data_IF_120414771761
#
_entry.id   IF_120414771761
#
_cell.length_a   1.000
_cell.length_b   1.000
_cell.length_c   1.000
_cell.angle_alpha   90.00
_cell.angle_beta   90.00
_cell.angle_gamma   90.00
#
_symmetry.space_group_name_H-M   'P 1'
#
loop_
_entity.id
_entity.type
_entity.pdbx_description
1 polymer ?
#
# COMPACT_ATOMS: atom_id res chain seq x y z
N UNK A 1 -17.67 -12.63 20.08
CA UNK A 1 -17.00 -12.28 18.71
C UNK A 1 -16.51 -10.96 18.68
N UNK A 2 -15.28 -11.45 18.70
CA UNK A 2 -14.30 -10.22 18.73
C UNK A 2 -13.90 -8.59 18.25
N UNK A 3 -14.44 -7.64 19.28
CA UNK A 3 -14.85 -6.42 18.36
C UNK A 3 -13.16 -6.14 18.27
N UNK A 4 -13.00 -5.70 16.88
CA UNK A 4 -11.52 -5.19 16.77
C UNK A 4 -11.85 -3.46 16.78
N UNK A 5 -10.54 -3.16 17.69
CA UNK A 5 -11.01 -2.09 17.84
C UNK A 5 -10.89 -0.97 15.80
N UNK A 6 -11.35 0.14 16.50
CA UNK A 6 -11.97 1.04 15.30
C UNK A 6 -10.73 1.87 14.71
N UNK A 7 -9.70 1.76 15.34
CA UNK A 7 -8.31 2.05 14.43
C UNK A 7 -7.62 1.21 13.80
N UNK A 8 -8.09 0.20 14.02
CA UNK A 8 -7.36 -0.71 12.50
C UNK A 8 -8.05 -1.48 11.13
N UNK A 9 -9.34 -0.42 11.13
CA UNK A 9 -9.81 0.16 9.87
C UNK A 9 -9.19 0.73 8.90
N UNK A 10 -8.20 1.64 9.14
CA UNK A 10 -7.32 2.38 8.19
C UNK A 10 -6.37 1.56 8.27
N UNK A 11 -6.70 1.12 6.89
CA UNK A 11 -5.65 0.23 5.81
C UNK A 11 -4.78 -0.84 6.52
N UNK A 12 -6.14 -1.55 6.26
CA UNK A 12 -5.63 -3.30 6.35
C UNK A 12 -5.44 -3.99 4.85
N UNK A 13 -3.85 -3.65 4.94
CA UNK A 13 -3.66 -4.35 3.60
C UNK A 13 -2.81 -6.14 3.80
N UNK A 14 -3.45 -6.87 3.23
CA UNK A 14 -3.09 -7.94 3.16
C UNK A 14 -1.70 -8.30 3.68
N UNK A 15 -1.54 -8.89 4.21
CA UNK A 15 -0.36 -9.76 5.13
C UNK A 15 1.05 -9.96 4.05
N UNK A 16 0.11 -11.04 3.14
CA UNK A 16 0.58 -11.40 1.61
C UNK A 16 1.30 -10.70 0.82
N UNK A 17 0.91 -9.28 0.92
CA UNK A 17 1.08 -8.56 -0.40
C UNK A 17 1.87 -7.74 -0.21
N UNK A 18 2.18 -7.80 1.53
CA UNK A 18 3.50 -6.76 2.29
C UNK A 18 4.58 -7.67 2.95
N UNK A 19 4.64 -9.26 2.73
CA UNK A 19 5.77 -10.15 2.76
C UNK A 19 6.71 -9.87 1.89
N UNK A 20 6.52 -9.97 0.90
CA UNK A 20 7.62 -9.91 -0.74
C UNK A 20 8.62 -8.59 0.06
N UNK A 21 7.34 -7.65 -0.16
CA UNK A 21 8.23 -6.20 0.22
C UNK A 21 9.28 -6.18 1.83
N UNK A 22 8.57 -6.46 2.62
CA UNK A 22 9.71 -6.95 3.85
C UNK A 22 10.91 -7.79 3.77
N UNK A 23 10.71 -8.59 2.77
CA UNK A 23 11.83 -9.50 2.58
C UNK A 23 13.10 -8.74 2.11
N UNK A 24 12.44 -8.19 0.71
CA UNK A 24 13.22 -7.03 0.15
C UNK A 24 13.91 -6.49 0.98
N UNK A 25 13.10 -5.26 1.92
CA UNK A 25 13.66 -4.33 2.81
C UNK A 25 15.15 -5.05 3.63
N UNK A 26 14.39 -6.36 4.34
CA UNK A 26 15.98 -7.03 5.07
C UNK A 26 17.36 -7.39 4.19
N UNK A 27 16.81 -7.53 2.91
CA UNK A 27 18.05 -8.11 1.84
C UNK A 27 18.87 -6.44 1.93
N UNK A 28 18.03 -5.30 1.86
CA UNK A 28 18.62 -4.37 1.30
C UNK A 28 19.12 -3.64 2.44
N UNK A 29 18.22 -3.89 3.99
CA UNK A 29 19.51 -3.92 5.18
C UNK A 29 20.96 -4.30 5.24
N UNK A 30 20.54 -6.17 5.00
CA UNK A 30 21.56 -6.47 4.57
C UNK A 30 23.24 -5.91 4.38
N UNK A 31 22.34 -5.30 3.46
CA UNK A 31 23.44 -4.88 1.98
C UNK A 31 24.05 -2.92 2.32
N UNK A 32 22.90 -2.49 2.85
CA UNK A 32 23.49 -1.11 3.26
C UNK A 32 24.71 -1.42 5.18
N UNK A 33 24.26 -2.71 5.68
CA UNK A 33 25.46 -3.07 6.98
C UNK A 33 26.34 -3.63 6.39
N UNK A 34 26.96 -3.85 4.84
CA UNK A 34 27.49 -4.11 3.76
C UNK A 34 28.17 -3.10 3.82
N UNK A 35 27.77 -2.30 3.68
CA UNK A 35 28.48 -0.44 3.11
C UNK A 35 29.09 -0.65 4.40
N UNK A 36 28.41 -0.05 5.52
CA UNK A 36 28.77 0.29 6.58
C UNK A 36 30.55 -0.32 6.96
N UNK A 37 30.70 -1.26 6.82
CA UNK A 37 31.67 -2.40 7.15
C UNK A 37 32.77 -2.48 5.74
N UNK A 38 32.49 -2.00 4.35
CA UNK A 38 33.57 -1.50 3.53
C UNK A 38 34.06 -0.12 3.56
N UNK A 39 33.52 0.69 4.59
CA UNK A 39 33.87 2.07 4.44
C UNK A 39 34.79 2.04 5.82
N UNK A 40 34.35 1.00 7.15
CA UNK A 40 35.22 0.77 8.11
C UNK A 40 36.28 0.25 7.91
N UNK A 41 36.59 -0.70 6.55
CA UNK A 41 37.58 -1.49 5.86
C UNK A 41 38.60 -0.42 5.04
N UNK A 42 38.36 0.57 4.59
CA UNK A 42 38.21 1.63 3.99
C UNK A 42 38.82 0.79 2.11
N UNK A 43 37.71 0.12 2.58
CA UNK A 43 37.69 -0.75 0.83
C UNK A 43 37.89 0.23 -0.19
N UNK A 44 38.43 -0.80 -1.27
CA UNK A 44 38.36 -0.04 -2.89
C UNK A 44 37.00 1.47 -3.23
N UNK A 45 37.47 2.69 -3.56
CA UNK A 45 36.14 3.47 -3.35
C UNK A 45 35.37 2.73 -4.79
N UNK A 46 36.00 2.32 -5.62
CA UNK A 46 34.94 1.87 -6.97
C UNK A 46 33.90 0.89 -6.46
N UNK A 47 34.55 -0.24 -5.79
CA UNK A 47 33.86 -0.95 -4.88
C UNK A 47 32.71 -0.37 -3.87
N UNK A 48 32.49 0.82 -3.29
CA UNK A 48 31.62 1.43 -2.32
C UNK A 48 30.68 1.75 -3.26
N UNK A 49 30.81 2.46 -4.28
CA UNK A 49 30.28 3.00 -5.13
C UNK A 49 29.23 2.07 -5.45
N UNK A 50 29.46 0.99 -6.35
CA UNK A 50 28.85 0.27 -7.00
C UNK A 50 28.20 -0.92 -6.21
N UNK A 51 28.25 -0.26 -4.55
CA UNK A 51 27.13 -0.97 -4.07
C UNK A 51 26.58 -0.10 -3.01
N UNK A 52 26.85 1.24 -3.46
CA UNK A 52 25.70 2.14 -3.32
C UNK A 52 24.64 2.23 -4.35
N UNK A 53 25.12 2.24 -5.37
CA UNK A 53 24.21 2.14 -6.49
C UNK A 53 23.24 0.91 -6.37
N UNK A 54 23.65 -0.58 -5.98
CA UNK A 54 23.08 -1.83 -5.99
C UNK A 54 21.94 -0.81 -4.72
N UNK A 55 22.01 -0.59 -3.77
CA UNK A 55 21.04 -0.47 -2.32
C UNK A 55 20.18 0.42 -3.13
N UNK A 56 20.56 1.81 -3.75
CA UNK A 56 19.47 2.57 -4.04
C UNK A 56 18.84 2.04 -5.32
N UNK A 57 19.14 1.45 -6.43
CA UNK A 57 17.89 0.46 -7.48
C UNK A 57 17.41 -0.62 -6.58
N UNK A 58 17.73 -0.93 -5.50
CA UNK A 58 17.46 -1.93 -4.93
C UNK A 58 15.60 -1.38 -4.26
N UNK A 59 16.33 -0.27 -3.25
CA UNK A 59 15.36 0.34 -2.70
C UNK A 59 14.20 0.98 -3.63
N UNK A 60 14.49 1.96 -4.72
CA UNK A 60 13.87 1.94 -6.04
C UNK A 60 12.49 0.92 -6.34
N UNK A 61 13.38 0.25 -6.95
CA UNK A 61 12.63 -1.08 -6.91
C UNK A 61 11.62 -1.71 -6.27
N UNK A 62 11.91 -1.60 -4.96
CA UNK A 62 10.85 -1.95 -3.52
C UNK A 62 9.94 -0.99 -3.54
N UNK A 63 10.19 0.32 -3.56
CA UNK A 63 9.24 1.49 -3.74
C UNK A 63 7.86 1.07 -4.48
N UNK A 64 8.75 1.03 -5.91
CA UNK A 64 7.60 0.79 -7.37
C UNK A 64 7.03 -0.50 -6.72
N UNK A 65 7.44 -1.92 -6.18
CA UNK A 65 6.95 -2.61 -5.91
C UNK A 65 5.93 -2.65 -4.97
N UNK A 66 6.00 -1.79 -3.72
CA UNK A 66 5.00 -1.22 -2.73
C UNK A 66 3.84 -0.73 -3.08
N UNK A 67 4.25 -0.03 -4.15
CA UNK A 67 2.57 0.56 -5.01
C UNK A 67 2.25 0.11 -5.81
N UNK A 68 2.48 -0.37 -6.90
CA UNK A 68 1.94 -1.16 -8.10
C UNK A 68 1.33 -2.61 -7.48
N UNK A 69 2.11 -3.81 -6.73
CA UNK A 69 1.93 -4.98 -6.26
C UNK A 69 1.11 -4.78 -4.48
N UNK A 70 1.48 -3.74 -3.89
CA UNK A 70 0.44 -3.75 -2.53
C UNK A 70 -0.43 -2.62 -2.62
N UNK A 71 -0.27 -1.34 -2.76
CA UNK A 71 -1.11 -0.46 -2.96
C UNK A 71 -1.97 -0.08 -3.70
N UNK A 72 -1.96 -0.72 -4.97
CA UNK A 72 -3.09 -1.11 -6.33
C UNK A 72 -4.28 -2.00 -6.08
N UNK A 73 -3.45 -3.03 -5.50
CA UNK A 73 -4.12 -4.67 -5.25
C UNK A 73 -4.91 -4.46 -4.06
N UNK A 74 -4.65 -3.71 -2.87
CA UNK A 74 -5.21 -3.31 -1.99
C UNK A 74 -6.70 -2.15 -2.37
N UNK A 75 -6.35 -1.37 -3.03
CA UNK A 75 -7.38 -0.41 -3.65
C UNK A 75 -8.28 -1.64 -4.54
N UNK A 76 -7.66 -2.38 -5.39
CA UNK A 76 -9.01 -2.98 -6.09
C UNK A 76 -9.70 -3.91 -5.13
N UNK A 77 -9.32 -4.24 -3.91
CA UNK A 77 -10.34 -5.22 -2.81
C UNK A 77 -11.09 -4.47 -2.36
N UNK A 78 -10.30 -2.87 -1.65
CA UNK A 78 -11.14 -2.14 -0.83
C UNK A 78 -12.39 -1.48 -2.21
N UNK A 79 -12.04 -1.23 -3.07
CA UNK A 79 -13.36 -0.81 -4.05
C UNK A 79 -14.01 -1.93 -4.31
N UNK A 80 -14.27 -3.12 -4.13
CA UNK A 80 -14.47 -4.03 -4.44
C UNK A 80 -15.74 -4.34 -2.97
N UNK A 81 -15.39 -4.29 -1.74
CA UNK A 81 -16.00 -4.28 -0.37
C UNK A 81 -16.61 -3.29 -0.31
N UNK A 82 -16.37 -2.29 -0.48
CA UNK A 82 -17.18 -0.80 -0.64
C UNK A 82 -18.30 -0.89 -1.61
N UNK A 83 -17.85 -1.40 -2.69
CA UNK A 83 -19.67 -1.56 -3.70
C UNK A 83 -20.24 -2.64 -3.06
N UNK A 84 -19.47 -3.80 -2.74
CA UNK A 84 -20.55 -5.14 -2.54
C UNK A 84 -21.48 -4.37 -0.80
N UNK A 85 -20.78 -3.32 -0.23
CA UNK A 85 -21.58 -3.29 0.64
C UNK A 85 -22.91 -1.63 0.39
N UNK A 86 -22.67 -0.89 -0.40
CA UNK A 86 -23.38 -0.21 -0.77
C UNK A 86 -24.52 -0.92 -1.59
N UNK A 87 -25.95 -1.01 -0.97
CA UNK A 87 -27.05 -1.18 -1.44
C UNK A 87 -27.84 -0.72 -2.57
N UNK A 88 -27.28 0.40 -3.07
CA UNK A 88 -27.51 1.07 -4.14
C UNK A 88 -28.73 2.63 -3.62
N UNK A 89 -28.71 2.95 -2.13
CA UNK A 89 -29.06 3.82 -1.52
C UNK A 89 -28.22 4.48 -0.62
N UNK A 90 -26.89 4.06 -0.80
CA UNK A 90 -25.72 4.53 0.28
C UNK A 90 -25.45 5.95 0.29
N UNK A 91 -25.56 6.76 -0.61
CA UNK A 91 -25.31 7.94 -0.95
C UNK A 91 -24.07 8.65 -1.41
N UNK A 92 -23.65 7.61 -1.58
CA UNK A 92 -21.95 7.85 -2.86
C UNK A 92 -21.47 7.03 -4.31
N UNK A 93 -23.00 6.45 -4.33
CA UNK A 93 -23.16 5.38 -5.38
C UNK A 93 -22.34 6.15 -6.50
N UNK A 94 -22.54 7.01 -7.10
CA UNK A 94 -21.66 7.86 -8.16
C UNK A 94 -20.18 7.85 -7.76
N UNK A 95 -20.30 7.82 -6.77
CA UNK A 95 -18.58 8.30 -6.47
C UNK A 95 -17.81 7.02 -6.06
N UNK A 96 -18.38 5.95 -5.55
CA UNK A 96 -18.00 4.35 -5.68
C UNK A 96 -17.95 3.88 -7.00
N UNK A 97 -18.75 4.22 -8.02
CA UNK A 97 -18.62 3.74 -9.52
C UNK A 97 -17.67 4.60 -10.03
N UNK A 98 -17.29 5.75 -9.80
CA UNK A 98 -16.39 6.58 -10.68
C UNK A 98 -15.04 5.78 -10.20
N UNK A 99 -14.71 5.91 -8.86
CA UNK A 99 -13.36 5.02 -8.57
C UNK A 99 -13.20 3.57 -9.40
N UNK A 100 -14.04 2.73 -9.17
CA UNK A 100 -14.06 1.49 -9.68
C UNK A 100 -14.18 1.58 -10.97
N UNK A 101 -14.91 1.75 -11.57
CA UNK A 101 -14.19 2.37 -13.31
C UNK A 101 -12.94 3.29 -13.72
N UNK A 102 -12.41 3.68 -12.56
CA UNK A 102 -11.12 4.75 -13.35
C UNK A 102 -10.04 4.55 -12.43
N UNK A 103 -10.03 2.84 -11.89
CA UNK A 103 -9.10 2.36 -11.30
C UNK A 103 -8.19 1.84 -11.97
N UNK A 104 -8.36 1.29 -12.97
CA UNK A 104 -7.33 1.10 -14.02
C UNK A 104 -6.17 1.72 -14.57
N UNK A 105 -6.75 3.42 -14.53
CA UNK A 105 -6.34 4.69 -15.12
C UNK A 105 -5.53 5.04 -13.95
N UNK A 106 -5.89 4.98 -12.85
CA UNK A 106 -5.05 5.71 -12.07
C UNK A 106 -3.33 5.81 -11.65
N UNK A 107 -2.65 7.18 -11.41
CA UNK A 107 -1.22 7.12 -11.44
C UNK A 107 -1.15 6.61 -9.79
N UNK A 108 0.52 6.08 -10.07
CA UNK A 108 0.83 6.07 -8.62
C UNK A 108 0.89 6.87 -7.87
N UNK A 109 1.08 7.97 -7.77
CA UNK A 109 0.66 9.84 -6.73
C UNK A 109 -0.94 9.22 -6.43
N UNK A 110 -1.95 9.10 -7.47
CA UNK A 110 -3.36 9.00 -7.07
C UNK A 110 -3.71 7.34 -6.13
N UNK A 111 -3.22 7.09 -6.72
CA UNK A 111 -3.02 5.19 -5.81
C UNK A 111 -3.77 5.32 -4.05
N UNK A 112 -2.49 6.47 -3.82
CA UNK A 112 -3.21 6.44 -1.93
C UNK A 112 -4.09 7.80 -1.85
N UNK A 113 -4.17 8.31 -2.96
CA UNK A 113 -5.04 9.76 -2.27
C UNK A 113 -6.92 8.93 -2.64
N UNK A 114 -6.54 8.13 -3.39
CA UNK A 114 -7.89 7.22 -3.96
C UNK A 114 -8.17 5.97 -2.80
N UNK A 115 -7.22 5.31 -2.11
CA UNK A 115 -7.34 4.17 -1.01
C UNK A 115 -7.79 5.15 0.36
N UNK A 116 -7.48 6.68 0.26
CA UNK A 116 -8.30 7.25 1.71
C UNK A 116 -9.22 7.88 1.49
N UNK A 117 -9.42 7.76 -0.05
CA UNK A 117 -11.28 8.11 -0.69
C UNK A 117 -12.11 7.49 -0.19
N UNK A 118 -11.62 6.03 -0.29
CA UNK A 118 -12.73 4.88 -0.48
C UNK A 118 -13.08 4.42 0.70
N UNK A 119 -11.52 4.45 1.48
CA UNK A 119 -11.94 3.83 3.03
C UNK A 119 -12.79 4.79 3.61
N UNK A 120 -12.84 6.21 3.38
CA UNK A 120 -14.13 7.69 4.11
C UNK A 120 -15.16 6.85 4.11
N UNK A 121 -15.39 6.64 2.43
CA UNK A 121 -16.42 5.92 1.77
C UNK A 121 -16.90 4.98 2.38
N UNK A 122 -16.18 3.51 2.42
CA UNK A 122 -16.79 2.64 3.19
C UNK A 122 -16.96 3.29 4.74
N UNK A 123 -16.54 3.76 5.41
CA UNK A 123 -17.41 4.19 7.28
C UNK A 123 -18.19 4.36 6.98
N UNK A 124 -18.12 5.87 6.53
CA UNK A 124 -19.80 6.13 5.97
C UNK A 124 -21.01 5.17 5.80
N UNK A 125 -20.51 4.63 4.68
CA UNK A 125 -21.32 3.29 4.20
C UNK A 125 -22.10 2.37 5.17
N UNK A 126 -20.84 1.76 6.04
CA UNK A 126 -21.29 0.84 7.49
C UNK A 126 -22.00 1.59 7.93
N UNK A 127 -22.38 2.94 8.30
CA UNK A 127 -22.85 4.35 9.49
C UNK A 127 -24.06 4.56 9.31
N UNK A 128 -24.36 4.35 7.93
CA UNK A 128 -25.99 3.98 7.15
C UNK A 128 -26.12 3.10 7.63
N UNK A 129 -25.62 1.34 7.25
CA UNK A 129 -26.07 0.63 7.52
C UNK A 129 -26.91 -0.11 8.68
N UNK A 130 -25.80 0.77 9.78
CA UNK A 130 -26.00 0.70 10.87
C UNK A 130 -27.51 1.50 11.66
N UNK A 131 -27.53 2.40 11.08
CA UNK A 131 -28.87 3.41 11.18
C UNK A 131 -30.11 2.84 10.75
N UNK A 132 -29.90 2.27 9.33
CA UNK A 132 -31.86 1.57 8.87
C UNK A 132 -31.60 0.28 8.97
N UNK A 133 -30.77 0.07 10.13
CA UNK A 133 -31.17 -1.56 10.95
C UNK A 133 -31.85 -1.72 12.28
#
# INVERSE_FOLDING_TARGET
MTVLPLTKILIMIPRDLTQDIKTRLATIGGQVNGLIKMLDKEEDPEKIITQFKAVDNGLDTAYNLLLDEVYRKALAIKIVEVADACPGNCGNEEKIDFIRTQFPKFKMDEILKKFKEITKIGERVKEHQKKNL
#
